data_IF_718776661261
#
_entry.id   IF_718776661261
#
_cell.length_a   1.000
_cell.length_b   1.000
_cell.length_c   1.000
_cell.angle_alpha   90.00
_cell.angle_beta   90.00
_cell.angle_gamma   90.00
#
_symmetry.space_group_name_H-M   'P 1'
#
loop_
_entity.id
_entity.type
_entity.pdbx_description
1 polymer ?
#
# COMPACT_ATOMS: atom_id res chain seq x y z
N UNK A 1 -8.48 9.71 9.64
CA UNK A 1 -7.37 10.37 9.29
C UNK A 1 -5.95 9.14 9.03
N UNK A 2 -5.83 9.73 7.33
CA UNK A 2 -4.75 8.91 6.59
C UNK A 2 -3.45 9.42 6.63
N UNK A 3 -2.23 8.81 7.05
CA UNK A 3 -0.79 9.48 6.43
C UNK A 3 -0.55 8.49 7.10
N UNK A 4 1.25 8.81 7.21
CA UNK A 4 2.41 7.58 7.52
C UNK A 4 2.68 8.39 8.45
N UNK A 5 3.38 7.64 9.34
CA UNK A 5 3.94 7.36 10.79
C UNK A 5 5.52 8.44 10.35
N UNK A 6 5.33 9.07 11.38
CA UNK A 6 6.92 9.58 11.70
C UNK A 6 7.67 8.58 12.02
N UNK A 7 8.89 8.88 11.91
CA UNK A 7 10.21 8.54 12.42
C UNK A 7 10.03 8.56 13.77
N UNK A 8 10.44 7.65 14.62
CA UNK A 8 9.97 7.45 16.21
C UNK A 8 8.51 8.18 16.79
N UNK A 9 7.41 7.97 15.91
CA UNK A 9 6.43 8.78 16.11
C UNK A 9 5.08 7.37 15.90
N UNK A 10 4.12 7.47 16.77
CA UNK A 10 2.80 6.91 16.35
C UNK A 10 1.99 7.33 15.72
N UNK A 11 2.29 9.08 15.81
CA UNK A 11 1.67 9.75 14.89
C UNK A 11 1.53 9.53 13.62
N UNK A 12 0.42 9.70 13.07
CA UNK A 12 -0.16 9.71 11.96
C UNK A 12 0.15 10.89 10.92
N UNK A 13 0.82 11.18 9.98
CA UNK A 13 0.65 12.23 9.43
C UNK A 13 0.22 12.18 7.85
N UNK A 14 -0.43 13.26 7.60
CA UNK A 14 -0.98 13.20 6.47
C UNK A 14 -0.16 14.02 5.60
N UNK A 15 0.09 13.21 4.33
CA UNK A 15 0.73 13.28 3.39
C UNK A 15 0.42 13.18 2.10
N UNK A 16 -1.06 13.84 1.92
CA UNK A 16 -1.64 14.09 0.54
C UNK A 16 -0.84 14.26 -0.46
N UNK A 17 0.42 15.52 -0.15
CA UNK A 17 0.88 16.18 -0.91
C UNK A 17 2.64 15.69 -0.69
N UNK A 18 2.74 15.20 -0.19
CA UNK A 18 4.26 14.60 -0.12
C UNK A 18 5.00 14.05 -0.71
N UNK A 19 6.06 15.17 -1.16
CA UNK A 19 7.30 14.75 -2.21
C UNK A 19 7.63 13.58 -2.14
N UNK A 20 8.02 12.74 -1.16
CA UNK A 20 8.01 11.56 -0.90
C UNK A 20 8.28 10.40 -0.97
N UNK A 21 6.59 10.26 -1.40
CA UNK A 21 5.99 9.16 -1.85
C UNK A 21 5.90 9.24 -3.27
N UNK A 22 5.24 8.29 -3.71
CA UNK A 22 5.59 7.75 -5.36
C UNK A 22 4.08 8.32 -5.33
N UNK A 23 3.67 8.73 -6.72
CA UNK A 23 2.28 8.53 -7.33
C UNK A 23 1.24 7.84 -6.82
N UNK A 24 1.40 6.50 -7.56
CA UNK A 24 0.21 5.44 -6.96
C UNK A 24 -0.07 5.51 -5.33
N UNK A 25 0.95 5.79 -4.70
CA UNK A 25 1.01 5.67 -2.83
C UNK A 25 -0.28 6.97 -2.72
N UNK A 26 0.38 8.04 -3.14
CA UNK A 26 -0.51 8.97 -2.96
C UNK A 26 -2.00 8.37 -3.34
N UNK A 27 -2.25 8.32 -4.63
CA UNK A 27 -3.27 8.51 -5.06
C UNK A 27 -4.18 7.13 -4.46
N UNK A 28 -3.53 6.19 -4.28
CA UNK A 28 -3.97 4.65 -2.94
C UNK A 28 -4.17 5.49 -1.41
N UNK A 29 -3.67 6.37 -0.99
CA UNK A 29 -3.96 7.81 -0.10
C UNK A 29 -4.93 8.33 0.29
N UNK A 30 -5.28 8.93 -0.88
CA UNK A 30 -6.49 9.85 -0.84
C UNK A 30 -8.08 9.26 -1.03
N UNK A 31 -7.81 7.96 -2.36
CA UNK A 31 -9.08 6.97 -2.33
C UNK A 31 -9.40 6.08 -0.53
N UNK A 32 -7.94 5.97 -0.12
CA UNK A 32 -8.59 5.33 1.43
C UNK A 32 -9.26 6.23 2.04
N UNK A 33 -8.93 7.46 2.22
CA UNK A 33 -9.09 8.36 2.83
C UNK A 33 -10.23 8.82 2.74
N UNK A 34 -11.13 8.84 1.24
CA UNK A 34 -12.51 8.79 1.13
C UNK A 34 -13.30 7.95 0.95
N UNK A 35 -13.11 6.75 1.38
CA UNK A 35 -13.70 5.56 1.64
C UNK A 35 -13.50 5.64 3.26
N UNK A 36 -12.68 5.52 3.67
CA UNK A 36 -12.84 5.51 5.21
C UNK A 36 -13.78 7.13 6.01
N UNK A 37 -14.25 8.03 5.48
CA UNK A 37 -15.09 9.11 5.72
C UNK A 37 -16.24 8.71 5.08
N UNK A 38 -16.28 7.83 4.05
CA UNK A 38 -18.08 7.86 3.31
C UNK A 38 -19.16 6.50 4.28
N UNK A 39 -17.43 5.71 4.99
CA UNK A 39 -18.25 4.37 5.13
C UNK A 39 -17.96 4.11 6.40
N UNK A 40 -17.69 5.45 7.19
CA UNK A 40 -17.37 5.21 8.75
C UNK A 40 -16.19 4.19 9.12
N UNK A 41 -15.05 4.35 8.42
CA UNK A 41 -14.36 3.36 8.78
C UNK A 41 -13.30 4.11 10.22
N UNK A 42 -12.74 3.46 11.18
CA UNK A 42 -12.21 4.10 12.27
C UNK A 42 -10.57 3.74 12.00
N UNK A 43 -10.07 4.87 12.60
CA UNK A 43 -8.08 4.56 12.64
C UNK A 43 -7.94 4.16 14.22
N UNK A 44 -7.56 3.23 13.90
CA UNK A 44 -6.61 2.74 15.50
C UNK A 44 -6.03 3.51 15.96
N UNK A 45 -6.62 3.44 17.71
CA UNK A 45 -6.07 4.21 18.03
C UNK A 45 -5.48 3.26 19.73
N UNK A 46 -3.77 3.47 19.47
CA UNK A 46 -3.36 2.35 20.64
C UNK A 46 -4.06 2.71 21.85
N UNK A 47 -4.12 3.77 22.27
CA UNK A 47 -3.77 4.52 24.12
C UNK A 47 -5.87 3.39 24.36
N UNK A 48 -6.66 3.01 23.29
CA UNK A 48 -7.70 2.53 23.36
C UNK A 48 -7.66 1.27 22.71
N UNK A 49 -6.74 1.12 22.10
CA UNK A 49 -6.82 -0.51 21.13
C UNK A 49 -8.16 -0.68 20.44
N UNK A 50 -8.83 0.43 19.76
CA UNK A 50 -10.02 0.04 19.22
C UNK A 50 -9.63 1.28 17.93
N UNK A 51 -10.38 0.57 16.97
CA UNK A 51 -10.57 1.36 15.60
C UNK A 51 -9.85 0.56 14.67
N UNK A 52 -10.18 0.44 13.31
CA UNK A 52 -10.08 -0.65 12.47
C UNK A 52 -8.81 -0.17 11.56
N UNK A 53 -8.58 0.43 11.03
CA UNK A 53 -7.73 0.66 10.03
C UNK A 53 -6.35 1.33 10.76
N UNK A 54 -5.39 0.33 10.35
CA UNK A 54 -3.83 0.55 11.54
C UNK A 54 -3.12 1.36 10.70
N UNK A 55 -2.63 0.75 9.33
CA UNK A 55 -1.61 1.23 8.27
C UNK A 55 -2.11 0.89 6.86
N UNK A 56 -1.33 1.88 5.44
CA UNK A 56 -1.56 1.40 4.76
C UNK A 56 -0.01 1.48 4.28
N UNK A 57 0.29 0.16 3.47
CA UNK A 57 1.20 0.19 2.92
C UNK A 57 0.98 -0.30 1.28
N UNK A 58 2.30 0.54 0.69
CA UNK A 58 1.84 0.32 -0.75
C UNK A 58 3.02 -0.19 -1.27
N UNK A 59 3.20 -0.84 -2.36
CA UNK A 59 4.37 -1.46 -2.81
C UNK A 59 4.37 -1.05 -4.23
N UNK A 60 5.35 -0.85 -5.08
CA UNK A 60 5.01 -0.39 -6.26
C UNK A 60 6.29 -0.75 -6.92
N UNK A 61 6.09 -1.97 -7.95
CA UNK A 61 7.09 -2.18 -9.25
C UNK A 61 7.35 -1.63 -10.24
N UNK A 62 8.90 -0.65 -10.19
CA UNK A 62 8.71 0.10 -11.19
C UNK A 62 8.74 -0.54 -12.24
N UNK A 63 9.70 -0.82 -12.79
CA UNK A 63 9.97 -1.68 -13.90
C UNK A 63 8.78 -2.78 -14.51
N UNK A 64 7.67 -2.73 -13.74
CA UNK A 64 6.42 -3.68 -14.46
C UNK A 64 5.45 -2.54 -13.78
N UNK A 65 5.29 -1.38 -13.13
CA UNK A 65 4.72 -0.43 -13.51
C UNK A 65 3.50 -1.63 -11.83
N UNK A 66 3.51 -2.27 -11.48
CA UNK A 66 2.40 -3.29 -11.03
C UNK A 66 2.02 -2.47 -9.58
N UNK A 67 1.20 -2.76 -8.63
CA UNK A 67 0.79 -2.05 -7.39
C UNK A 67 0.50 -2.97 -6.90
N UNK A 68 0.84 -2.48 -5.16
CA UNK A 68 0.28 -3.69 -4.95
C UNK A 68 -0.23 -2.82 -3.12
N UNK A 69 -1.66 -2.87 -2.66
CA UNK A 69 -1.93 -2.24 -1.45
C UNK A 69 -1.88 -2.78 -0.35
N UNK A 70 -1.66 -3.05 0.59
CA UNK A 70 -1.76 -3.40 2.01
C UNK A 70 -2.44 -2.62 2.77
N UNK A 71 -3.90 -2.77 3.60
CA UNK A 71 -4.13 -2.69 4.43
C UNK A 71 -3.84 -3.52 5.60
N UNK A 72 -3.03 -2.94 6.94
CA UNK A 72 -3.34 -3.37 8.17
C UNK A 72 -4.20 -2.95 8.78
N UNK A 73 -4.81 -4.23 9.17
CA UNK A 73 -6.34 -3.62 10.55
C UNK A 73 -6.29 -4.63 11.41
N UNK A 74 -6.86 -3.63 12.36
CA UNK A 74 -7.36 -4.32 13.58
C UNK A 74 -8.70 -5.08 13.52
N UNK A 75 -8.60 -6.02 12.79
CA UNK A 75 -9.89 -7.25 12.69
C UNK A 75 -9.96 -8.17 11.64
N UNK A 76 -10.84 -8.53 11.33
CA UNK A 76 -10.94 -9.72 10.37
C UNK A 76 -10.93 -9.44 9.35
N UNK A 77 -11.46 -8.13 8.75
CA UNK A 77 -11.78 -8.10 7.15
C UNK A 77 -12.39 -6.18 7.36
N UNK A 78 -12.91 -5.88 6.12
CA UNK A 78 -12.76 -4.42 6.21
C UNK A 78 -14.58 -4.68 5.44
N UNK A 79 -15.29 -4.03 5.98
CA UNK A 79 -16.82 -3.79 5.35
C UNK A 79 -17.01 -2.73 4.61
N UNK A 80 -17.65 -3.82 4.00
CA UNK A 80 -17.72 -2.91 2.15
C UNK A 80 -16.60 -2.84 1.46
N UNK A 81 -15.18 -3.93 1.50
CA UNK A 81 -14.37 -4.05 0.85
C UNK A 81 -14.37 -3.47 -1.09
N UNK A 82 -15.21 -4.16 -1.25
CA UNK A 82 -15.53 -4.14 -2.69
C UNK A 82 -15.16 -3.09 -3.54
N UNK A 83 -15.91 -2.01 -2.44
CA UNK A 83 -15.99 -0.55 -2.87
C UNK A 83 -14.48 0.02 -2.83
N UNK A 84 -14.30 -0.07 -1.86
CA UNK A 84 -12.74 0.17 -1.22
C UNK A 84 -11.95 -0.22 -2.73
N UNK A 85 -11.78 -1.87 -2.76
CA UNK A 85 -10.89 -2.18 -4.11
C UNK A 85 -11.24 -1.20 -5.26
N UNK A 86 -12.50 -1.20 -5.72
CA UNK A 86 -12.97 0.35 -6.92
C UNK A 86 -12.28 1.10 -6.76
N UNK A 87 -12.32 1.90 -5.56
CA UNK A 87 -12.09 3.14 -5.79
C UNK A 87 -10.49 3.11 -5.62
N UNK A 88 -9.64 2.23 -4.83
CA UNK A 88 -7.91 2.39 -5.24
C UNK A 88 -7.56 1.92 -6.46
N UNK A 89 -8.42 1.18 -7.36
CA UNK A 89 -8.03 0.73 -8.98
C UNK A 89 -8.54 1.78 -9.63
N UNK A 90 -9.27 2.31 -9.44
CA UNK A 90 -10.03 3.72 -10.48
C UNK A 90 -9.05 4.85 -10.32
N UNK A 91 -8.62 5.01 -8.65
CA UNK A 91 -7.17 6.12 -8.45
C UNK A 91 -6.10 5.61 -8.83
N UNK A 92 -5.73 4.76 -8.75
CA UNK A 92 -4.46 4.00 -9.65
C UNK A 92 -4.39 4.17 -11.05
N UNK A 93 -5.46 3.72 -11.65
CA UNK A 93 -5.78 3.82 -12.98
C UNK A 93 -5.83 5.24 -13.72
N UNK A 94 -5.83 6.30 -12.82
CA UNK A 94 -5.98 7.98 -13.71
C UNK A 94 -4.99 7.98 -12.87
N UNK A 95 -3.86 7.70 -12.15
CA UNK A 95 -2.39 8.22 -12.24
C UNK A 95 -1.82 8.52 -13.53
N UNK A 96 -1.18 9.55 -14.28
CA UNK A 96 -0.81 9.85 -15.24
C UNK A 96 0.70 9.12 -15.77
N UNK A 97 0.24 8.65 -17.13
CA UNK A 97 1.47 8.35 -17.64
C UNK A 97 2.90 9.89 -17.68
N UNK A 98 3.60 9.45 -17.44
CA UNK A 98 4.94 10.34 -17.67
C UNK A 98 5.76 10.38 -18.85
N UNK A 99 5.90 11.40 -19.57
CA UNK A 99 6.46 11.59 -20.86
C UNK A 99 8.45 11.85 -20.01
N UNK A 100 8.39 12.29 -18.69
CA UNK A 100 9.82 12.47 -18.39
C UNK A 100 9.48 12.38 -17.04
N UNK A 101 10.67 12.44 -16.50
CA UNK A 101 11.77 12.05 -15.17
C UNK A 101 11.51 10.85 -14.83
N UNK A 102 11.90 10.14 -13.48
CA UNK A 102 12.22 9.03 -13.22
C UNK A 102 10.70 7.91 -13.01
N UNK A 103 10.09 8.75 -13.78
CA UNK A 103 8.43 7.64 -13.60
C UNK A 103 8.09 7.65 -15.65
N UNK A 104 9.17 7.91 -15.96
CA UNK A 104 8.51 8.49 -17.98
C UNK A 104 8.34 6.89 -17.97
N UNK A 105 7.06 6.90 -18.83
CA UNK A 105 6.85 5.46 -19.76
C UNK A 105 6.02 4.78 -18.81
N UNK A 106 6.13 4.96 -17.30
CA UNK A 106 5.69 3.50 -16.34
C UNK A 106 4.08 3.93 -16.34
N UNK A 107 3.43 2.84 -16.41
CA UNK A 107 1.61 2.73 -16.60
C UNK A 107 1.40 1.71 -15.46
N UNK A 108 1.21 2.68 -14.34
CA UNK A 108 0.74 1.84 -13.27
C UNK A 108 -1.19 0.86 -13.00
N UNK A 109 -0.51 -0.02 -12.72
CA UNK A 109 -2.02 -1.03 -12.52
C UNK A 109 -1.89 -1.62 -11.48
N UNK A 110 -3.24 -1.41 -10.33
CA UNK A 110 -3.29 -2.39 -9.26
C UNK A 110 -3.96 -3.76 -9.59
N UNK A 111 -2.79 -4.48 -9.03
CA UNK A 111 -2.73 -5.90 -9.31
C UNK A 111 -2.58 -6.94 -7.57
N UNK A 112 -2.77 -5.86 -6.95
CA UNK A 112 -2.88 -6.55 -5.46
C UNK A 112 -3.57 -5.96 -4.12
N UNK A 113 -4.68 -6.85 -3.73
CA UNK A 113 -4.66 -5.93 -2.58
C UNK A 113 -5.25 -6.79 -1.77
N UNK A 114 -4.28 -6.57 -0.52
CA UNK A 114 -3.89 -7.53 0.70
C UNK A 114 -4.20 -7.01 1.89
N UNK A 115 -5.31 -7.74 2.92
CA UNK A 115 -5.00 -7.01 4.30
C UNK A 115 -4.50 -8.13 5.48
N UNK A 116 -3.71 -6.84 6.08
CA UNK A 116 -3.06 -7.93 7.09
C UNK A 116 -3.07 -7.87 8.08
N UNK A 117 -3.57 -9.01 9.07
CA UNK A 117 -4.07 -8.92 10.54
C UNK A 117 -3.98 -8.19 11.31
N UNK A 118 -3.19 -7.33 12.26
CA UNK A 118 -2.21 -6.79 13.05
C UNK A 118 -3.48 -6.51 14.59
N UNK A 119 -3.74 -7.67 15.27
CA UNK A 119 -4.50 -7.39 16.58
C UNK A 119 -3.59 -6.65 17.84
N UNK A 120 -2.24 -6.89 17.46
CA UNK A 120 -1.02 -6.42 18.96
C UNK A 120 -1.30 -4.78 18.89
N UNK A 121 -1.43 -4.40 20.48
CA UNK A 121 -0.65 -2.92 20.68
C UNK A 121 0.47 -3.65 20.88
N UNK A 122 1.45 -3.45 19.76
CA UNK A 122 2.88 -3.02 19.64
C UNK A 122 3.33 -2.05 18.68
N UNK A 123 4.48 -1.96 19.33
CA UNK A 123 5.48 -1.42 17.91
C UNK A 123 5.10 -1.93 16.56
N UNK A 124 4.97 -3.14 16.23
CA UNK A 124 4.93 -3.66 15.06
C UNK A 124 4.15 -3.45 14.26
N UNK A 125 4.23 -2.84 12.76
CA UNK A 125 3.31 -2.46 12.09
C UNK A 125 2.73 -3.57 11.41
N UNK A 126 3.29 -4.87 10.66
CA UNK A 126 2.52 -5.53 10.31
C UNK A 126 2.78 -6.78 11.33
N UNK A 127 0.96 -7.70 11.19
CA UNK A 127 1.09 -9.34 11.69
C UNK A 127 1.78 -10.12 10.68
N UNK A 128 1.02 -11.29 11.37
CA UNK A 128 1.48 -12.22 10.57
C UNK A 128 0.75 -13.00 9.66
N UNK A 129 -0.71 -13.17 9.77
CA UNK A 129 -1.73 -13.15 8.76
C UNK A 129 -1.79 -12.24 7.51
N UNK A 130 -1.76 -12.72 6.32
CA UNK A 130 -2.55 -12.01 4.94
C UNK A 130 -3.42 -12.37 4.25
N UNK A 131 -4.24 -11.73 3.98
CA UNK A 131 -5.27 -12.53 3.33
C UNK A 131 -5.90 -11.23 2.00
N UNK A 132 -5.50 -11.92 0.87
CA UNK A 132 -6.08 -11.22 -0.68
C UNK A 132 -7.00 -11.16 -0.95
N UNK A 133 -7.50 -9.77 -1.27
CA UNK A 133 -8.77 -9.56 -0.86
C UNK A 133 -8.92 -9.19 -2.63
N UNK A 134 -7.98 -8.67 -3.18
CA UNK A 134 -8.28 -9.15 -5.27
C UNK A 134 -7.15 -9.13 -5.67
N UNK A 135 -7.18 -9.80 -6.95
CA UNK A 135 -5.92 -9.58 -7.67
C UNK A 135 -4.67 -11.49 -7.36
N UNK A 136 -3.52 -10.65 -7.19
CA UNK A 136 -2.48 -11.70 -7.04
C UNK A 136 -2.07 -11.46 -5.85
N UNK A 137 -1.82 -12.44 -4.97
CA UNK A 137 -1.40 -12.56 -3.68
C UNK A 137 0.34 -11.72 -3.94
N UNK A 138 0.82 -11.46 -5.02
CA UNK A 138 2.12 -10.99 -5.19
C UNK A 138 2.45 -10.12 -6.64
N UNK A 139 3.29 -9.23 -6.45
CA UNK A 139 3.15 -8.62 -7.99
C UNK A 139 4.70 -8.55 -8.34
N UNK A 140 4.93 -8.57 -9.57
CA UNK A 140 5.90 -8.70 -10.64
C UNK A 140 6.85 -7.93 -10.46
N UNK A 141 8.07 -7.42 -9.99
CA UNK A 141 8.74 -7.04 -10.69
C UNK A 141 10.07 -7.20 -11.72
N UNK A 142 10.58 -6.30 -12.10
CA UNK A 142 11.74 -6.17 -13.65
C UNK A 142 12.34 -5.57 -14.04
N UNK A 143 14.30 -5.87 -13.36
CA UNK A 143 14.52 -5.22 -13.44
C UNK A 143 16.32 -5.84 -14.15
N UNK A 144 15.90 -5.41 -15.16
CA UNK A 144 16.84 -5.81 -16.34
C UNK A 144 16.11 -6.75 -17.27
N UNK A 145 17.32 -7.79 -17.21
CA UNK A 145 17.09 -9.70 -17.55
C UNK A 145 16.36 -10.32 -16.35
N UNK A 146 16.20 -9.28 -14.86
CA UNK A 146 15.56 -10.17 -13.94
C UNK A 146 13.89 -10.22 -13.96
N UNK A 147 13.60 -11.29 -13.41
CA UNK A 147 11.90 -10.82 -12.94
C UNK A 147 11.95 -11.74 -11.45
N UNK A 148 10.98 -10.72 -10.24
CA UNK A 148 11.03 -11.32 -9.51
C UNK A 148 9.91 -11.34 -8.89
N UNK A 149 9.52 -12.09 -7.95
CA UNK A 149 8.29 -11.56 -7.38
C UNK A 149 8.21 -11.04 -6.10
N UNK A 150 6.92 -9.78 -5.45
CA UNK A 150 6.79 -9.43 -3.95
C UNK A 150 5.78 -9.62 -3.73
N UNK A 151 6.16 -10.17 -2.61
CA UNK A 151 5.22 -10.57 -1.83
C UNK A 151 4.90 -9.59 -0.86
N UNK A 152 3.49 -9.42 -0.08
CA UNK A 152 3.41 -8.53 1.09
C UNK A 152 4.56 -8.41 2.57
N UNK A 153 4.94 -9.51 2.48
CA UNK A 153 5.54 -9.59 3.72
C UNK A 153 6.91 -9.94 3.63
N UNK A 154 7.52 -9.92 2.06
CA UNK A 154 8.68 -9.84 1.94
C UNK A 154 9.32 -8.71 1.77
N UNK A 155 10.54 -8.85 2.71
CA UNK A 155 11.03 -7.22 2.96
C UNK A 155 11.50 -7.15 1.55
N UNK A 156 11.38 -5.68 1.14
CA UNK A 156 11.82 -5.80 -0.60
C UNK A 156 13.22 -5.34 -0.03
N UNK A 157 14.25 -6.05 0.12
CA UNK A 157 14.91 -5.88 0.35
C UNK A 157 16.29 -6.22 -0.20
N UNK A 158 15.75 -7.08 -1.78
CA UNK A 158 16.48 -7.90 -2.44
C UNK A 158 16.82 -6.25 -3.48
N UNK A 159 17.72 -5.55 -3.41
CA UNK A 159 17.99 -4.71 -3.31
C UNK A 159 18.68 -4.92 -4.96
N UNK A 160 17.62 -4.34 -6.29
CA UNK A 160 17.68 -4.50 -7.57
C UNK A 160 18.97 -4.68 -7.82
N UNK A 161 19.67 -3.68 -7.80
CA UNK A 161 20.59 -2.85 -7.57
C UNK A 161 21.83 -4.15 -7.84
N UNK A 162 21.78 -4.91 -6.72
CA UNK A 162 22.50 -5.64 -6.54
C UNK A 162 22.34 -6.90 -7.25
N UNK A 163 21.21 -7.35 -7.41
CA UNK A 163 20.65 -8.47 -8.07
C UNK A 163 21.40 -8.38 -9.49
N UNK A 164 21.39 -7.08 -10.08
CA UNK A 164 21.96 -6.53 -11.40
C UNK A 164 23.19 -7.01 -11.26
N UNK A 165 24.30 -6.85 -10.75
CA UNK A 165 25.56 -6.93 -10.33
C UNK A 165 26.22 -8.39 -9.96
N UNK A 166 25.05 -9.28 -9.79
CA UNK A 166 24.73 -10.53 -9.57
C UNK A 166 25.17 -11.75 -11.16
#
# INVERSE_FOLDING_TARGET
RIGFYQAKSHDVVNCDDCMLQSEPAMAAARALRQFMEEDNITSYDPRWEKGLMRHMIVRTAMGTGQVMVILVINGKGIPNAAKLIQMLDDAIFEVPVYEEGPLAGVEFSLESVVININKKNTSDILGEECITLAGSPTIMEKVGDLEFEISPLSFYQVNPQQMEKL
#
